data_IF_884713881421
#
_entry.id   IF_884713881421
#
_cell.length_a   1.000
_cell.length_b   1.000
_cell.length_c   1.000
_cell.angle_alpha   90.00
_cell.angle_beta   90.00
_cell.angle_gamma   90.00
#
_symmetry.space_group_name_H-M   'P 1'
#
loop_
_entity.id
_entity.type
_entity.pdbx_description
1 polymer ?
#
# COMPACT_ATOMS: atom_id res chain seq x y z
N UNK A 1 23.45 29.70 37.63
CA UNK A 1 23.07 28.32 38.07
C UNK A 1 24.42 27.49 37.78
N UNK A 2 24.92 27.19 36.46
CA UNK A 2 25.83 26.51 36.05
C UNK A 2 27.15 26.48 36.33
N UNK A 3 27.41 27.95 37.14
CA UNK A 3 28.73 28.09 37.54
C UNK A 3 28.69 27.76 38.99
N UNK A 4 27.67 27.43 39.67
CA UNK A 4 27.55 26.87 41.16
C UNK A 4 27.86 25.43 41.18
N UNK A 5 27.39 24.64 39.84
CA UNK A 5 27.60 22.74 39.59
C UNK A 5 29.10 23.08 39.24
N UNK A 6 29.80 23.97 38.50
CA UNK A 6 30.80 23.67 38.08
C UNK A 6 32.20 24.42 39.46
N UNK A 7 31.68 24.72 40.42
CA UNK A 7 32.23 25.79 41.40
C UNK A 7 32.37 24.12 42.56
N UNK A 8 30.67 23.55 42.69
CA UNK A 8 30.58 22.60 43.83
C UNK A 8 31.70 21.26 43.10
N UNK A 9 31.95 21.29 41.77
CA UNK A 9 32.59 20.02 41.54
C UNK A 9 33.71 20.02 41.55
N UNK A 10 34.44 21.05 41.29
CA UNK A 10 35.73 21.24 41.65
C UNK A 10 36.09 21.45 43.40
N UNK A 11 35.26 21.92 44.11
CA UNK A 11 35.54 22.11 45.32
C UNK A 11 35.46 20.20 45.86
N UNK A 12 34.48 19.51 45.15
CA UNK A 12 34.49 17.85 45.51
C UNK A 12 35.84 17.21 44.92
N UNK A 13 36.15 17.99 44.09
CA UNK A 13 37.48 16.86 43.54
C UNK A 13 38.75 17.35 44.09
N UNK A 14 38.83 18.56 44.82
CA UNK A 14 39.98 19.38 45.49
C UNK A 14 39.82 18.26 47.07
N UNK A 15 38.64 18.49 47.42
CA UNK A 15 38.47 17.67 48.84
C UNK A 15 38.52 15.84 48.75
N UNK A 16 38.42 15.08 47.33
CA UNK A 16 38.84 14.09 47.26
C UNK A 16 40.32 14.06 47.00
N UNK A 17 40.93 14.49 46.35
CA UNK A 17 42.42 14.97 46.12
C UNK A 17 42.80 15.27 47.68
N UNK A 18 42.29 15.89 49.06
CA UNK A 18 43.32 15.89 49.77
C UNK A 18 42.69 14.64 50.60
N UNK A 19 42.08 13.99 50.46
CA UNK A 19 41.76 13.32 51.72
C UNK A 19 42.73 12.05 50.80
N UNK A 20 43.55 12.30 49.91
CA UNK A 20 44.33 10.81 48.94
C UNK A 20 43.56 9.91 48.91
N UNK A 21 42.16 9.97 48.29
CA UNK A 21 41.37 8.76 47.43
C UNK A 21 42.30 9.13 46.28
N UNK A 22 42.39 7.53 45.50
CA UNK A 22 42.24 8.15 43.82
C UNK A 22 41.63 8.37 43.27
N UNK A 23 41.60 9.04 42.40
CA UNK A 23 40.74 9.62 41.56
C UNK A 23 40.68 8.74 40.25
N UNK A 24 41.62 7.88 40.19
CA UNK A 24 41.64 6.57 39.57
C UNK A 24 39.93 6.22 39.78
N UNK A 25 39.93 5.69 40.98
CA UNK A 25 38.60 4.56 40.80
C UNK A 25 37.00 5.34 40.76
N UNK A 26 37.22 6.45 40.95
CA UNK A 26 36.43 7.44 40.21
C UNK A 26 36.32 8.17 38.95
N UNK A 27 37.20 7.73 38.26
CA UNK A 27 37.41 8.01 36.88
C UNK A 27 36.88 6.57 35.97
N UNK A 28 37.02 5.54 36.49
CA UNK A 28 36.92 4.17 36.23
C UNK A 28 35.47 3.85 36.45
N UNK A 29 34.42 4.12 37.73
CA UNK A 29 33.19 4.52 38.14
C UNK A 29 32.32 5.37 37.23
N UNK A 30 32.88 6.60 37.02
CA UNK A 30 32.48 7.78 35.78
C UNK A 30 32.33 7.13 34.79
N UNK A 31 33.23 6.50 34.02
CA UNK A 31 33.32 6.11 32.45
C UNK A 31 32.55 4.60 32.47
N UNK A 32 32.36 3.84 33.61
CA UNK A 32 31.55 3.24 33.44
C UNK A 32 29.91 3.13 33.50
N UNK A 33 29.58 4.42 34.10
CA UNK A 33 28.57 5.22 34.25
C UNK A 33 28.12 5.59 33.03
N UNK A 34 29.25 6.54 32.46
CA UNK A 34 29.05 7.12 31.08
C UNK A 34 28.69 6.40 29.86
N UNK A 35 29.10 4.84 29.77
CA UNK A 35 28.80 3.73 28.91
C UNK A 35 27.54 3.34 29.09
N UNK A 36 26.98 3.33 30.21
CA UNK A 36 25.84 2.23 30.55
C UNK A 36 24.76 3.46 30.15
N UNK A 37 24.91 4.73 30.49
CA UNK A 37 23.86 6.15 30.05
C UNK A 37 23.97 5.82 28.55
N UNK A 38 25.24 5.93 28.04
CA UNK A 38 25.27 5.39 26.31
C UNK A 38 24.57 4.87 26.03
N UNK A 39 24.34 3.96 26.26
CA UNK A 39 23.49 2.62 25.85
C UNK A 39 21.76 2.72 25.72
N UNK A 40 21.95 3.29 26.86
CA UNK A 40 20.43 3.96 27.58
C UNK A 40 20.05 5.05 26.87
N UNK A 41 20.50 5.82 25.86
CA UNK A 41 20.50 6.85 25.38
C UNK A 41 20.30 6.69 23.60
N UNK A 42 20.84 5.46 23.32
CA UNK A 42 21.23 4.85 22.36
C UNK A 42 20.55 5.00 21.04
N UNK A 43 18.99 4.52 21.60
CA UNK A 43 17.56 4.59 20.80
C UNK A 43 17.23 6.03 20.49
N UNK A 44 17.48 6.89 21.64
CA UNK A 44 16.84 8.09 21.39
C UNK A 44 17.69 9.38 20.23
N UNK A 45 19.26 8.95 20.57
CA UNK A 45 20.13 9.61 19.54
C UNK A 45 19.60 9.54 18.36
N UNK A 46 19.82 7.66 17.84
CA UNK A 46 19.70 6.94 16.77
C UNK A 46 18.15 7.81 15.94
N UNK A 47 17.11 7.68 16.59
CA UNK A 47 15.88 8.36 16.23
C UNK A 47 16.02 9.72 16.13
N UNK A 48 16.64 10.75 16.82
CA UNK A 48 17.19 12.42 16.72
C UNK A 48 17.63 12.22 15.34
N UNK A 49 19.41 11.50 15.27
CA UNK A 49 20.14 11.92 14.10
C UNK A 49 19.08 11.33 12.75
N UNK A 50 18.55 10.11 12.83
CA UNK A 50 17.64 10.29 11.65
C UNK A 50 16.80 10.94 11.27
N UNK A 51 16.22 11.10 12.07
CA UNK A 51 14.83 12.26 11.87
C UNK A 51 15.81 13.98 11.58
N UNK A 52 16.68 14.16 11.71
CA UNK A 52 17.76 15.24 11.08
C UNK A 52 17.96 14.77 9.52
N UNK A 53 18.47 13.52 9.27
CA UNK A 53 18.50 13.00 8.36
C UNK A 53 17.31 12.77 6.89
N UNK A 54 16.63 12.51 7.96
CA UNK A 54 15.24 12.88 7.02
C UNK A 54 14.73 14.71 6.14
N UNK A 55 15.67 15.16 7.06
CA UNK A 55 14.86 16.58 7.42
C UNK A 55 15.80 17.47 6.10
N UNK A 56 17.09 16.89 5.88
CA UNK A 56 17.96 17.23 5.08
C UNK A 56 17.87 16.64 3.69
N UNK A 57 18.20 15.05 3.90
CA UNK A 57 18.26 14.50 2.32
C UNK A 57 16.31 14.29 1.91
N UNK A 58 15.98 14.17 2.88
CA UNK A 58 14.16 14.37 2.77
C UNK A 58 13.77 13.36 1.58
N UNK A 59 14.16 11.89 1.68
CA UNK A 59 13.78 10.55 1.29
C UNK A 59 12.07 10.62 1.60
N UNK A 60 11.62 10.77 2.36
CA UNK A 60 9.97 11.18 2.65
C UNK A 60 10.10 12.77 2.30
N UNK A 61 8.69 12.77 1.89
CA UNK A 61 7.99 14.22 2.19
C UNK A 61 6.87 14.08 3.24
N UNK A 62 6.23 15.33 3.46
CA UNK A 62 4.69 15.36 3.83
C UNK A 62 4.00 15.13 2.71
N UNK A 63 2.73 14.69 3.10
CA UNK A 63 2.33 14.37 1.65
C UNK A 63 2.28 13.22 0.85
N UNK A 64 3.32 12.39 1.07
CA UNK A 64 4.05 11.10 0.58
C UNK A 64 3.16 10.06 1.22
N UNK A 65 2.89 8.91 -0.17
CA UNK A 65 2.10 7.87 0.63
C UNK A 65 3.66 6.84 0.47
N UNK A 66 3.68 5.88 1.36
CA UNK A 66 4.95 5.47 2.11
C UNK A 66 4.25 4.11 2.46
N UNK A 67 4.66 2.88 2.17
CA UNK A 67 4.23 1.56 3.19
C UNK A 67 5.98 1.48 4.01
N UNK A 68 5.78 1.26 5.20
CA UNK A 68 6.80 0.62 6.26
C UNK A 68 6.50 0.25 6.89
N UNK A 69 7.15 -1.05 7.35
CA UNK A 69 7.24 -2.43 7.86
C UNK A 69 5.56 -2.74 7.87
N UNK A 70 5.09 -2.13 6.54
CA UNK A 70 3.72 -2.87 6.18
C UNK A 70 2.00 -2.05 6.97
N UNK A 71 2.95 -0.98 7.48
CA UNK A 71 1.83 0.30 7.78
C UNK A 71 2.17 0.94 6.33
N UNK A 72 0.86 1.26 5.22
CA UNK A 72 0.80 1.66 4.33
C UNK A 72 -0.09 3.21 4.65
N UNK A 73 0.55 4.05 4.68
CA UNK A 73 -0.47 5.38 4.97
C UNK A 73 0.68 6.48 3.96
N UNK A 74 0.09 7.78 4.07
CA UNK A 74 0.20 9.25 4.10
C UNK A 74 1.05 9.99 5.09
N UNK A 75 2.15 10.44 5.15
CA UNK A 75 3.12 11.44 5.64
C UNK A 75 2.57 12.13 6.03
N UNK A 76 1.54 12.24 7.71
CA UNK A 76 1.03 14.13 7.84
C UNK A 76 1.99 14.80 8.82
N UNK A 77 2.92 13.87 9.66
CA UNK A 77 3.79 14.65 10.46
C UNK A 77 5.01 14.37 10.52
N UNK A 78 6.86 14.78 10.36
CA UNK A 78 7.97 14.31 10.21
C UNK A 78 8.42 15.25 11.67
N UNK A 79 8.22 14.63 12.88
CA UNK A 79 8.97 15.37 14.07
C UNK A 79 10.58 15.00 14.27
N UNK A 80 10.92 15.40 14.86
CA UNK A 80 12.28 14.59 15.47
C UNK A 80 12.74 13.56 15.92
N UNK A 81 12.00 12.56 16.36
CA UNK A 81 12.05 11.45 17.28
C UNK A 81 11.36 10.19 16.36
N UNK A 82 9.80 10.82 15.79
CA UNK A 82 9.34 9.87 14.93
C UNK A 82 8.19 10.71 13.92
N UNK A 83 7.57 9.77 12.74
CA UNK A 83 7.05 10.37 11.87
C UNK A 83 5.71 9.75 11.86
N UNK A 84 4.71 10.84 11.90
CA UNK A 84 3.01 10.10 11.76
C UNK A 84 2.74 9.77 10.28
N UNK A 85 1.82 8.53 10.36
CA UNK A 85 1.59 8.01 8.62
C UNK A 85 0.04 7.92 9.00
N UNK A 86 -0.43 8.62 8.55
CA UNK A 86 -1.87 8.57 8.35
C UNK A 86 -2.42 7.17 7.36
N UNK A 87 -3.04 5.68 7.40
CA UNK A 87 -3.78 5.27 6.52
C UNK A 87 -5.14 5.47 6.40
N UNK A 88 -5.49 4.40 4.92
CA UNK A 88 -6.97 5.41 4.08
C UNK A 88 -7.99 4.75 5.03
N UNK A 89 -8.13 4.25 6.15
CA UNK A 89 -9.15 3.99 7.55
C UNK A 89 -8.91 5.16 8.29
N UNK A 90 -7.85 6.15 8.71
CA UNK A 90 -7.59 7.58 8.96
C UNK A 90 -6.84 7.40 10.64
N UNK A 91 -6.29 5.63 10.81
CA UNK A 91 -5.63 5.24 11.57
C UNK A 91 -3.75 6.06 11.64
N UNK A 92 -3.82 6.31 12.60
CA UNK A 92 -2.51 7.42 12.73
C UNK A 92 -1.63 6.66 13.70
N UNK A 93 -0.07 6.41 12.99
CA UNK A 93 0.54 5.24 13.31
C UNK A 93 1.87 6.26 13.60
N UNK A 94 2.45 6.57 14.84
CA UNK A 94 3.96 7.04 14.80
C UNK A 94 5.07 5.83 14.81
N UNK A 95 6.02 6.51 13.57
CA UNK A 95 7.16 5.49 12.99
C UNK A 95 8.37 6.07 13.94
N UNK A 96 9.23 5.25 14.50
CA UNK A 96 10.19 6.09 14.78
C UNK A 96 11.31 6.21 13.76
N UNK A 97 11.91 7.53 13.83
CA UNK A 97 12.44 8.08 12.38
C UNK A 97 13.65 7.04 11.87
N UNK A 98 14.28 6.10 12.86
CA UNK A 98 14.97 5.16 11.91
C UNK A 98 14.59 4.06 11.45
N UNK A 99 13.29 3.76 11.18
CA UNK A 99 12.75 2.80 10.60
C UNK A 99 12.54 3.52 9.23
N UNK A 100 12.71 4.88 8.83
CA UNK A 100 12.46 5.25 7.56
C UNK A 100 14.18 5.25 7.13
N UNK A 101 14.80 5.36 8.20
CA UNK A 101 16.69 5.25 7.35
C UNK A 101 17.05 4.13 7.27
N UNK A 102 16.56 3.17 8.21
CA UNK A 102 17.54 1.42 8.19
C UNK A 102 16.48 0.51 7.07
N UNK A 103 15.23 0.97 7.49
CA UNK A 103 14.30 -0.51 6.80
C UNK A 103 14.15 0.00 5.14
N UNK A 104 13.60 -1.11 4.93
CA UNK A 104 12.96 -0.79 3.85
C UNK A 104 11.60 0.02 2.94
N UNK A 105 11.90 1.13 3.01
CA UNK A 105 10.52 2.14 2.55
C UNK A 105 9.99 2.32 0.91
N UNK A 106 9.16 1.27 1.12
CA UNK A 106 8.37 2.02 -0.55
C UNK A 106 7.56 3.38 0.00
N UNK A 107 8.28 4.32 -1.60
CA UNK A 107 7.60 5.36 -1.56
C UNK A 107 7.10 5.04 -3.13
N UNK A 108 5.23 5.28 -2.63
CA UNK A 108 4.87 5.45 -3.88
C UNK A 108 4.63 6.55 -4.68
N UNK A 109 4.69 7.92 -4.11
CA UNK A 109 5.04 8.63 -4.84
C UNK A 109 6.07 10.19 -5.03
N UNK A 110 7.21 8.82 -4.78
CA UNK A 110 8.94 9.94 -4.36
C UNK A 110 9.46 10.54 -5.97
N UNK A 111 9.00 10.17 -6.76
CA UNK A 111 9.54 10.60 -7.94
C UNK A 111 8.37 11.23 -9.10
N UNK A 112 7.25 10.49 -8.85
CA UNK A 112 6.29 10.84 -9.73
C UNK A 112 4.61 10.34 -8.44
N UNK A 113 3.49 11.01 -8.48
CA UNK A 113 2.13 10.76 -8.41
C UNK A 113 1.29 9.46 -9.15
N UNK A 114 1.60 8.46 -10.30
CA UNK A 114 1.40 8.37 -10.92
C UNK A 114 1.80 7.16 -10.29
N UNK A 115 0.87 6.69 -10.68
CA UNK A 115 0.61 4.52 -10.17
C UNK A 115 0.18 3.55 -11.07
N UNK A 116 1.13 2.19 -11.54
CA UNK A 116 0.14 1.75 -12.33
C UNK A 116 -0.74 0.69 -11.95
N UNK A 117 -2.02 0.94 -12.16
CA UNK A 117 -3.68 -0.26 -11.47
C UNK A 117 -3.25 -1.63 -12.46
N UNK A 118 -3.65 -2.70 -12.08
CA UNK A 118 -4.20 -3.53 -13.12
C UNK A 118 -5.49 -4.06 -12.03
N UNK A 119 -6.48 -4.80 -13.65
CA UNK A 119 -7.80 -5.29 -13.16
C UNK A 119 -7.79 -6.82 -13.83
N UNK A 120 -8.06 -7.84 -14.11
CA UNK A 120 -8.37 -8.85 -14.65
C UNK A 120 -9.60 -8.86 -15.14
N UNK A 121 -10.44 -8.98 -16.05
CA UNK A 121 -11.78 -9.57 -16.85
C UNK A 121 -11.77 -10.48 -17.50
N UNK A 122 -12.69 -11.15 -16.80
CA UNK A 122 -12.97 -12.88 -17.61
C UNK A 122 -14.35 -12.79 -18.91
N UNK A 123 -14.03 -13.31 -20.03
CA UNK A 123 -15.12 -13.10 -21.09
C UNK A 123 -15.34 -14.84 -21.34
N UNK A 124 -16.66 -14.93 -21.86
CA UNK A 124 -16.46 -16.68 -21.95
C UNK A 124 -15.95 -16.79 -23.60
N UNK A 125 -15.90 -18.02 -23.66
CA UNK A 125 -15.59 -18.73 -24.91
C UNK A 125 -16.27 -18.33 -26.14
N UNK A 126 -16.18 -18.63 -26.93
CA UNK A 126 -16.79 -17.95 -28.26
C UNK A 126 -16.73 -16.54 -28.37
N UNK A 127 -16.32 -15.74 -27.14
CA UNK A 127 -16.43 -14.58 -27.76
C UNK A 127 -15.39 -14.44 -28.57
N UNK A 128 -15.72 -12.79 -29.64
CA UNK A 128 -14.72 -12.51 -30.57
C UNK A 128 -13.66 -11.72 -29.93
N UNK A 129 -12.44 -12.36 -29.45
CA UNK A 129 -11.76 -11.49 -28.23
C UNK A 129 -10.93 -10.04 -28.91
N UNK A 130 -10.50 -9.54 -30.29
CA UNK A 130 -10.65 -8.47 -30.63
C UNK A 130 -11.44 -7.54 -30.28
N UNK A 131 -12.98 -7.84 -30.54
CA UNK A 131 -13.60 -7.05 -30.06
C UNK A 131 -14.15 -6.26 -28.50
N UNK A 132 -13.56 -7.90 -27.59
CA UNK A 132 -13.66 -7.95 -26.17
C UNK A 132 -12.35 -6.62 -25.82
N UNK A 133 -11.21 -6.92 -26.46
CA UNK A 133 -10.06 -6.02 -26.61
C UNK A 133 -10.48 -4.44 -26.61
N UNK A 134 -11.28 -4.20 -27.72
CA UNK A 134 -11.63 -2.77 -28.53
C UNK A 134 -12.18 -2.07 -27.24
N UNK A 135 -13.19 -3.14 -27.01
CA UNK A 135 -14.32 -2.15 -25.75
C UNK A 135 -13.96 -1.75 -24.56
N UNK A 136 -12.94 -3.00 -24.16
CA UNK A 136 -12.53 -2.67 -22.77
C UNK A 136 -11.10 -1.64 -23.09
N UNK A 137 -10.64 -1.11 -23.89
CA UNK A 137 -10.08 -0.05 -24.12
C UNK A 137 -10.34 1.37 -24.14
N UNK A 138 -11.53 1.31 -25.34
CA UNK A 138 -12.39 2.27 -25.26
C UNK A 138 -12.91 2.69 -23.75
N UNK A 139 -13.44 1.63 -22.48
CA UNK A 139 -13.66 2.00 -21.34
C UNK A 139 -12.62 2.61 -20.50
N UNK A 140 -11.92 1.53 -20.79
CA UNK A 140 -10.28 2.62 -19.90
C UNK A 140 -9.95 4.46 -20.62
N UNK A 141 -9.88 4.10 -21.93
CA UNK A 141 -9.86 5.55 -22.32
C UNK A 141 -10.60 6.93 -22.02
N UNK A 142 -12.55 6.60 -21.79
CA UNK A 142 -13.24 7.05 -21.11
C UNK A 142 -13.68 7.76 -19.92
N UNK A 143 -12.76 6.77 -19.11
CA UNK A 143 -12.68 7.17 -18.09
C UNK A 143 -11.51 8.54 -18.21
N UNK A 144 -12.33 9.53 -16.89
CA UNK A 144 -11.53 10.92 -16.89
C UNK A 144 -10.50 10.61 -15.73
N UNK A 145 -10.11 9.85 -14.92
CA UNK A 145 -9.44 9.95 -14.19
C UNK A 145 -7.78 8.81 -14.69
N UNK A 146 -8.18 7.81 -15.95
CA UNK A 146 -7.33 7.05 -16.06
C UNK A 146 -6.41 7.82 -16.88
N UNK A 147 -5.24 8.00 -16.88
CA UNK A 147 -4.38 8.97 -17.71
C UNK A 147 -4.18 8.57 -18.90
N UNK A 148 -3.93 9.01 -19.97
CA UNK A 148 -3.37 8.92 -21.43
C UNK A 148 -2.38 8.68 -21.71
N UNK A 149 -1.41 9.40 -20.89
CA UNK A 149 0.26 9.37 -20.92
C UNK A 149 1.06 8.93 -19.85
N UNK A 150 0.95 7.49 -19.05
CA UNK A 150 1.33 6.52 -20.36
C UNK A 150 0.10 5.81 -20.41
N UNK A 151 -0.20 5.63 -21.71
CA UNK A 151 -1.25 5.01 -22.38
C UNK A 151 -1.91 3.72 -21.55
N UNK A 152 -3.39 3.15 -21.20
CA UNK A 152 -3.86 2.15 -20.53
C UNK A 152 -3.64 1.05 -21.88
N UNK A 153 -3.48 -0.48 -21.46
CA UNK A 153 -3.15 -1.10 -22.36
C UNK A 153 -4.17 -2.20 -22.10
N UNK A 154 -4.86 -2.93 -22.74
CA UNK A 154 -5.12 -4.15 -22.50
C UNK A 154 -4.68 -5.41 -23.29
N UNK A 155 -3.90 -6.54 -22.60
CA UNK A 155 -3.31 -7.64 -23.15
C UNK A 155 -5.43 -8.83 -22.59
N UNK A 156 -4.20 -9.72 -23.78
CA UNK A 156 -4.88 -11.33 -23.77
C UNK A 156 -3.94 -12.01 -22.66
N UNK A 157 -4.47 -12.57 -21.64
CA UNK A 157 -3.80 -12.39 -20.52
C UNK A 157 -3.70 -14.41 -21.00
N UNK A 158 -4.62 -15.09 -20.50
CA UNK A 158 -5.13 -16.56 -20.22
C UNK A 158 -5.81 -16.87 -21.07
N UNK A 159 -6.34 -18.43 -21.41
CA UNK A 159 -7.10 -18.78 -21.36
C UNK A 159 -7.54 -20.24 -20.72
N UNK A 160 -8.02 -19.66 -19.45
CA UNK A 160 -8.41 -20.83 -18.65
C UNK A 160 -9.45 -21.46 -18.29
N UNK A 161 -9.34 -22.33 -17.37
CA UNK A 161 -10.56 -23.73 -17.60
C UNK A 161 -11.93 -23.20 -17.65
N UNK A 162 -12.56 -21.78 -17.56
CA UNK A 162 -13.70 -21.50 -17.68
C UNK A 162 -14.19 -20.14 -18.12
N UNK A 163 -12.88 -19.25 -18.62
CA UNK A 163 -13.21 -18.19 -19.18
C UNK A 163 -11.96 -17.64 -19.96
N UNK A 164 -11.55 -16.47 -20.70
CA UNK A 164 -10.60 -16.06 -21.40
C UNK A 164 -10.11 -15.13 -20.54
N UNK A 165 -9.23 -14.66 -20.11
CA UNK A 165 -8.42 -13.94 -18.98
C UNK A 165 -7.76 -12.05 -20.05
N UNK A 166 -8.22 -11.49 -19.48
CA UNK A 166 -7.93 -9.72 -20.18
C UNK A 166 -7.49 -9.41 -18.55
N UNK A 167 -5.82 -8.83 -19.03
CA UNK A 167 -5.19 -8.12 -18.06
C UNK A 167 -5.76 -6.62 -18.72
N UNK A 168 -6.22 -5.71 -17.87
CA UNK A 168 -6.18 -4.22 -18.17
C UNK A 168 -5.42 -3.68 -17.37
N UNK A 169 -4.27 -3.04 -17.71
CA UNK A 169 -3.31 -1.97 -16.95
C UNK A 169 -3.85 -0.77 -17.37
N UNK A 170 -3.74 0.49 -16.13
CA UNK A 170 -3.96 1.37 -16.98
C UNK A 170 -3.06 2.61 -15.30
N UNK A 171 -2.73 3.69 -15.75
CA UNK A 171 -2.54 4.33 -14.88
C UNK A 171 -2.83 5.76 -14.31
N UNK A 172 -3.30 5.76 -12.59
CA UNK A 172 -3.80 6.86 -12.04
C UNK A 172 -2.62 7.58 -10.85
N UNK A 173 -3.28 8.87 -11.06
CA UNK A 173 -2.18 9.91 -10.18
C UNK A 173 -2.77 9.71 -9.07
N UNK A 174 -2.06 9.22 -7.88
CA UNK A 174 -2.11 9.00 -6.59
C UNK A 174 -1.83 10.34 -5.78
N UNK A 175 -3.65 10.96 -5.84
CA UNK A 175 -3.40 12.64 -5.13
C UNK A 175 -4.34 12.07 -3.56
N UNK A 176 -4.07 13.32 -3.02
CA UNK A 176 -4.85 13.18 -1.62
C UNK A 176 -6.22 12.55 -1.44
N UNK A 177 -6.98 13.08 -2.50
CA UNK A 177 -8.06 12.70 -2.63
C UNK A 177 -8.65 11.41 -3.69
N UNK A 178 -7.33 11.05 -3.96
CA UNK A 178 -7.68 9.70 -5.08
C UNK A 178 -7.76 8.56 -4.43
N UNK A 179 -8.79 7.88 -4.30
CA UNK A 179 -9.39 6.80 -4.31
C UNK A 179 -9.16 5.56 -5.34
N UNK A 180 -8.04 4.44 -5.58
CA UNK A 180 -8.10 4.10 -6.69
C UNK A 180 -9.21 2.81 -6.64
N UNK A 181 -9.61 2.28 -5.24
CA UNK A 181 -10.48 1.34 -5.10
C UNK A 181 -11.96 1.99 -5.84
N UNK A 182 -12.22 3.13 -6.49
CA UNK A 182 -12.94 3.63 -6.66
C UNK A 182 -13.24 3.74 -7.93
N UNK A 183 -11.69 4.20 -8.36
CA UNK A 183 -11.88 4.07 -9.90
C UNK A 183 -11.65 2.68 -10.58
N UNK A 184 -10.99 1.39 -9.55
CA UNK A 184 -11.89 0.28 -10.48
C UNK A 184 -12.99 0.03 -9.68
N UNK A 185 -13.74 0.53 -9.07
CA UNK A 185 -15.25 0.31 -8.82
C UNK A 185 -16.13 0.49 -9.81
N UNK A 186 -15.90 2.19 -10.69
CA UNK A 186 -16.34 2.93 -11.63
C UNK A 186 -15.98 1.99 -12.99
N UNK A 187 -14.67 1.78 -13.43
CA UNK A 187 -14.16 0.88 -14.70
C UNK A 187 -15.28 -0.71 -14.78
N UNK A 188 -14.96 -1.27 -13.61
CA UNK A 188 -16.10 -2.36 -12.99
C UNK A 188 -17.47 -2.32 -14.02
N UNK A 189 -18.10 -0.80 -13.12
CA UNK A 189 -19.51 -0.55 -13.84
C UNK A 189 -19.89 -0.25 -15.23
N UNK A 190 -18.28 0.70 -15.46
CA UNK A 190 -18.86 1.07 -17.08
C UNK A 190 -17.99 -0.89 -17.94
N UNK A 191 -17.19 -1.53 -17.31
CA UNK A 191 -16.50 -2.63 -18.52
C UNK A 191 -18.67 -3.56 -18.28
N UNK A 192 -19.31 -3.42 -17.52
CA UNK A 192 -20.56 -4.20 -17.17
C UNK A 192 -21.30 -4.01 -18.05
N UNK A 193 -21.63 -2.88 -18.19
CA UNK A 193 -22.68 -1.72 -19.46
C UNK A 193 -22.03 -1.99 -20.87
N UNK A 194 -20.67 -1.89 -20.77
CA UNK A 194 -19.98 -1.61 -22.30
C UNK A 194 -20.17 -3.33 -23.05
N UNK A 195 -19.95 -4.59 -22.23
CA UNK A 195 -20.23 -5.48 -22.53
C UNK A 195 -21.85 -5.85 -22.55
N UNK A 196 -22.35 -5.81 -21.63
CA UNK A 196 -23.79 -5.40 -21.70
C UNK A 196 -24.44 -5.18 -23.69
N UNK A 197 -23.84 -3.99 -23.79
CA UNK A 197 -23.91 -3.15 -24.69
C UNK A 197 -23.35 -3.76 -26.14
N UNK A 198 -22.37 -4.14 -26.27
CA UNK A 198 -21.42 -5.12 -27.29
C UNK A 198 -22.22 -6.36 -26.87
N UNK A 199 -22.89 -7.04 -26.29
CA UNK A 199 -23.27 -8.47 -26.05
C UNK A 199 -22.18 -9.29 -25.96
N UNK A 200 -21.30 -8.61 -25.45
CA UNK A 200 -20.48 -9.92 -24.48
C UNK A 200 -21.03 -10.63 -23.00
N UNK A 201 -20.76 -12.00 -22.91
CA UNK A 201 -21.00 -12.11 -21.83
C UNK A 201 -19.71 -12.58 -20.64
N UNK A 202 -20.16 -12.43 -19.20
CA UNK A 202 -19.43 -12.83 -18.29
C UNK A 202 -18.95 -14.61 -18.07
N UNK A 203 -18.19 -14.91 -17.85
CA UNK A 203 -18.26 -16.63 -18.05
C UNK A 203 -18.78 -16.68 -16.50
N UNK A 204 -19.81 -17.95 -16.38
CA UNK A 204 -20.05 -18.23 -15.48
C UNK A 204 -18.85 -19.95 -15.53
N UNK A 205 -18.54 -20.60 -13.90
CA UNK A 205 -17.99 -21.44 -13.82
C UNK A 205 -18.34 -22.82 -15.07
N UNK A 206 -17.50 -23.08 -15.31
CA UNK A 206 -18.43 -24.52 -16.84
C UNK A 206 -18.11 -25.83 -15.92
N UNK A 207 -18.25 -26.64 -16.38
CA UNK A 207 -18.44 -28.11 -15.68
C UNK A 207 -18.99 -29.20 -16.72
N UNK A 208 -18.27 -30.05 -17.59
CA UNK A 208 -18.36 -30.79 -18.23
C UNK A 208 -18.63 -32.29 -17.29
N UNK A 209 -20.42 -32.49 -17.21
CA UNK A 209 -20.45 -33.32 -16.79
C UNK A 209 -21.03 -34.99 -17.71
N UNK A 210 -19.43 -35.75 -17.30
CA UNK A 210 -20.35 -37.16 -18.58
C UNK A 210 -20.93 -38.32 -17.42
N UNK A 211 -22.53 -38.30 -17.92
CA UNK A 211 -23.22 -39.23 -17.47
C UNK A 211 -23.17 -40.29 -17.41
N UNK A 212 -22.19 -41.49 -17.05
CA UNK A 212 -22.23 -43.25 -17.35
C UNK A 212 -23.55 -43.48 -16.69
N UNK A 213 -24.63 -43.82 -17.47
CA UNK A 213 -25.89 -44.28 -16.34
C UNK A 213 -26.34 -45.67 -17.05
N UNK A 214 -25.89 -46.62 -16.87
CA UNK A 214 -25.47 -48.00 -18.28
C UNK A 214 -27.16 -48.64 -19.00
N UNK A 215 -27.83 -47.47 -19.29
CA UNK A 215 -28.94 -47.58 -20.20
C UNK A 215 -29.30 -46.44 -20.53
N UNK A 216 -30.62 -46.16 -20.96
CA UNK A 216 -31.27 -45.14 -21.56
C UNK A 216 -32.11 -44.34 -20.54
N UNK A 217 -31.51 -42.55 -20.38
CA UNK A 217 -31.78 -41.74 -19.37
C UNK A 217 -33.33 -41.41 -20.19
N UNK A 218 -34.16 -41.46 -19.43
CA UNK A 218 -35.65 -40.96 -19.34
C UNK A 218 -35.53 -39.37 -19.39
N UNK A 219 -35.91 -38.28 -20.14
CA UNK A 219 -35.78 -37.09 -20.19
C UNK A 219 -37.04 -36.65 -20.34
N UNK A 220 -37.72 -35.87 -19.07
CA UNK A 220 -38.87 -35.57 -19.37
C UNK A 220 -38.40 -33.78 -19.55
N UNK A 221 -38.79 -33.51 -20.79
CA UNK A 221 -38.98 -32.13 -20.79
C UNK A 221 -40.12 -31.21 -20.33
N UNK A 222 -40.15 -30.66 -19.14
CA UNK A 222 -40.84 -30.02 -18.86
C UNK A 222 -41.01 -28.72 -19.63
N UNK A 223 -41.96 -28.02 -20.07
CA UNK A 223 -41.91 -26.73 -20.84
C UNK A 223 -42.23 -25.51 -19.56
N UNK A 224 -41.87 -24.62 -20.02
CA UNK A 224 -41.79 -23.81 -18.60
C UNK A 224 -43.42 -23.32 -18.37
N UNK A 225 -43.86 -23.41 -17.40
CA UNK A 225 -45.53 -23.17 -17.24
C UNK A 225 -45.81 -21.77 -17.22
N UNK A 226 -46.29 -21.56 -18.91
CA UNK A 226 -46.68 -19.99 -18.78
C UNK A 226 -47.54 -19.58 -18.06
N UNK A 227 -47.01 -18.63 -17.17
CA UNK A 227 -47.48 -17.44 -16.23
C UNK A 227 -48.86 -17.40 -17.29
N UNK A 228 -50.16 -17.55 -16.38
CA UNK A 228 -51.26 -17.04 -17.22
C UNK A 228 -51.65 -15.82 -16.29
N UNK A 229 -51.62 -14.95 -17.51
CA UNK A 229 -52.37 -13.57 -17.25
C UNK A 229 -53.62 -13.68 -16.39
N UNK A 230 -53.60 -12.97 -15.23
CA UNK A 230 -55.01 -12.44 -14.24
C UNK A 230 -55.30 -11.45 -14.94
N UNK A 231 -56.34 -11.46 -15.24
CA UNK A 231 -57.11 -10.01 -15.91
C UNK A 231 -58.14 -9.90 -14.41
N UNK A 232 -58.12 -9.20 -13.95
CA UNK A 232 -58.83 -8.41 -12.78
C UNK A 232 -58.89 -6.70 -12.36
#
# INVERSE_FOLDING_TARGET
>A
KWALFVLAAVLVILALVSASIPLTVFAFLGGALAIAAGFGLQNLLKNLVAGIMLLIERPIRLGDLVDVDGIRGRITEIGIRASTVRSADGIESMIPNSRFVEGNVTNWTYSSPQTRQSIAIGVTYGTPLRKAGDVLLEVLNRHGRVLRDPAPQVYLDDFDDSAINFALTYWVEMTADSDTRRVKSDLLHMIDRAFSDAGISMPFPQRDVHLDVGGPVPVQIVAPSGGAGGSG
#
